data_IF_696791146820
#
_entry.id   IF_696791146820
#
_cell.length_a   1.000
_cell.length_b   1.000
_cell.length_c   1.000
_cell.angle_alpha   90.00
_cell.angle_beta   90.00
_cell.angle_gamma   90.00
#
_symmetry.space_group_name_H-M   'P 1'
#
loop_
_entity.id
_entity.type
_entity.pdbx_description
1 polymer ?
#
# COMPACT_ATOMS: atom_id res chain seq x y z
N UNK A 1 -8.95 9.16 -7.62
CA UNK A 1 -7.28 9.00 -6.92
C UNK A 1 -6.69 9.85 -6.50
N UNK A 2 -6.39 9.67 -4.94
CA UNK A 2 -5.94 10.75 -4.15
C UNK A 2 -4.31 11.10 -4.77
N UNK A 3 -4.08 12.32 -5.71
CA UNK A 3 -3.05 12.34 -6.19
C UNK A 3 -1.57 12.86 -4.62
N UNK A 4 -2.25 13.21 -4.00
CA UNK A 4 -1.47 13.58 -2.96
C UNK A 4 -0.77 12.79 -1.96
N UNK A 5 -1.12 11.27 -1.83
CA UNK A 5 -0.57 10.15 -1.47
C UNK A 5 0.43 9.79 -2.09
N UNK A 6 0.17 10.04 -3.36
CA UNK A 6 1.41 9.08 -4.46
C UNK A 6 2.89 10.18 -4.08
N UNK A 7 2.59 11.28 -3.69
CA UNK A 7 4.03 12.65 -3.86
C UNK A 7 4.75 11.67 -2.75
N UNK A 8 4.02 11.56 -1.41
CA UNK A 8 4.99 11.19 -0.61
C UNK A 8 5.61 9.65 -0.75
N UNK A 9 5.62 8.53 -1.57
CA UNK A 9 5.68 7.66 -1.34
C UNK A 9 6.52 7.73 -2.66
N UNK A 10 6.32 8.21 -3.88
CA UNK A 10 7.69 8.70 -4.63
C UNK A 10 8.67 9.48 -4.24
N UNK A 11 8.90 10.47 -3.46
CA UNK A 11 10.14 11.26 -2.97
C UNK A 11 10.51 10.86 -1.68
N UNK A 12 11.93 10.27 -1.50
CA UNK A 12 12.13 9.44 -0.10
C UNK A 12 13.08 10.71 0.73
N UNK A 13 13.38 12.04 0.43
CA UNK A 13 13.82 13.32 0.82
C UNK A 13 12.39 13.80 1.56
N UNK A 14 11.31 13.83 1.01
CA UNK A 14 10.29 14.16 1.55
C UNK A 14 9.85 13.37 2.35
N UNK A 15 10.07 12.33 2.77
CA UNK A 15 9.92 11.07 3.61
C UNK A 15 10.73 11.31 4.74
N UNK A 16 12.47 11.61 4.20
CA UNK A 16 12.46 12.12 5.68
C UNK A 16 12.61 13.14 6.16
N UNK A 17 12.32 14.19 5.44
CA UNK A 17 12.04 15.48 5.83
C UNK A 17 10.23 15.83 6.49
N UNK A 18 9.38 14.96 6.49
CA UNK A 18 8.20 14.96 7.24
C UNK A 18 8.62 14.39 8.78
N UNK A 19 9.58 13.19 8.65
CA UNK A 19 9.98 12.32 9.88
C UNK A 19 11.00 13.27 11.21
N UNK A 20 11.96 13.98 10.41
CA UNK A 20 12.96 15.18 11.02
C UNK A 20 11.52 15.93 12.10
N UNK A 21 10.50 16.65 11.03
CA UNK A 21 9.63 17.58 11.71
C UNK A 21 9.14 16.92 12.66
N UNK A 22 8.34 15.87 12.55
CA UNK A 22 7.68 15.23 13.06
C UNK A 22 8.66 14.43 14.97
N UNK A 23 9.73 14.22 14.55
CA UNK A 23 10.33 13.53 15.53
C UNK A 23 11.55 14.67 16.26
N UNK A 24 12.45 14.98 15.32
CA UNK A 24 13.31 16.21 15.86
C UNK A 24 12.56 17.55 16.36
N UNK A 25 12.21 18.00 15.24
CA UNK A 25 11.26 19.21 15.59
C UNK A 25 9.84 19.47 16.30
N UNK A 26 9.49 17.80 16.57
CA UNK A 26 8.30 17.56 17.29
C UNK A 26 6.59 18.51 16.88
N UNK A 27 6.98 18.78 15.70
CA UNK A 27 6.06 19.51 14.72
C UNK A 27 4.23 19.03 14.84
N UNK A 28 4.12 19.54 14.89
CA UNK A 28 1.68 19.14 14.67
C UNK A 28 1.39 18.79 13.22
N UNK A 29 0.89 17.85 13.51
CA UNK A 29 0.64 17.57 11.99
C UNK A 29 -0.06 18.34 11.44
N UNK A 30 -0.98 19.37 11.55
CA UNK A 30 -1.27 20.91 10.55
C UNK A 30 -0.03 21.08 10.40
N UNK A 31 0.71 21.72 10.81
CA UNK A 31 2.16 22.20 11.00
C UNK A 31 3.02 21.64 9.60
N UNK A 32 3.41 20.35 9.66
CA UNK A 32 4.06 19.50 8.70
C UNK A 32 3.15 19.75 7.26
N UNK A 33 1.65 19.48 7.72
CA UNK A 33 1.05 19.44 6.28
C UNK A 33 1.10 21.09 5.66
N UNK A 34 1.63 21.75 6.47
CA UNK A 34 0.76 23.15 5.66
C UNK A 34 2.59 23.50 5.14
N UNK A 35 4.02 22.83 5.70
CA UNK A 35 5.39 23.10 5.47
C UNK A 35 5.57 22.16 4.32
N UNK A 36 4.66 20.90 3.83
CA UNK A 36 5.46 19.79 3.28
C UNK A 36 4.72 20.23 1.96
N UNK A 37 3.17 20.45 2.24
CA UNK A 37 1.74 20.03 1.34
C UNK A 37 1.48 18.85 1.12
N UNK A 38 2.02 17.91 1.99
CA UNK A 38 1.29 16.45 2.74
C UNK A 38 0.49 16.47 3.17
N UNK A 39 -0.84 15.66 2.70
CA UNK A 39 -2.08 15.74 3.96
C UNK A 39 -1.90 14.95 5.15
N UNK A 40 -2.26 15.98 6.19
CA UNK A 40 -2.31 15.39 7.41
C UNK A 40 -2.71 14.04 7.79
N UNK A 41 -3.54 13.28 7.06
CA UNK A 41 -3.94 11.42 7.15
C UNK A 41 -2.39 11.23 7.01
N UNK A 42 -1.79 11.28 5.46
CA UNK A 42 -0.63 10.96 5.00
C UNK A 42 0.53 10.82 6.11
N UNK A 43 0.62 12.27 6.43
CA UNK A 43 1.80 12.45 7.61
C UNK A 43 1.58 11.44 8.70
N UNK A 44 0.73 11.03 9.28
CA UNK A 44 0.10 10.57 10.69
C UNK A 44 -0.13 8.72 9.50
N UNK A 45 0.01 8.86 9.09
CA UNK A 45 -0.37 6.89 7.91
C UNK A 45 1.16 6.88 7.57
N UNK A 46 1.99 7.49 7.80
CA UNK A 46 3.57 7.58 7.43
C UNK A 46 4.25 7.32 8.73
N UNK A 47 3.80 8.59 9.93
CA UNK A 47 4.18 8.11 11.45
C UNK A 47 3.88 6.75 11.62
N UNK A 48 2.80 6.29 11.97
CA UNK A 48 2.41 5.00 12.24
C UNK A 48 3.06 3.84 11.86
N UNK A 49 3.28 3.69 10.12
CA UNK A 49 3.98 3.45 9.81
C UNK A 49 5.19 3.19 9.95
N UNK A 50 6.18 3.93 10.40
CA UNK A 50 7.48 3.98 11.38
C UNK A 50 7.74 3.42 12.24
N UNK A 51 6.74 3.33 13.07
CA UNK A 51 6.50 2.73 14.49
C UNK A 51 6.17 1.14 14.22
N UNK A 52 5.60 0.99 13.05
CA UNK A 52 5.64 -0.20 12.84
C UNK A 52 7.08 -1.57 12.16
N UNK A 53 8.08 -0.20 12.03
CA UNK A 53 8.84 -0.82 10.89
C UNK A 53 10.29 -0.62 12.17
N UNK A 54 10.12 0.78 12.79
CA UNK A 54 11.66 1.10 13.62
C UNK A 54 11.18 1.16 14.81
N UNK A 55 12.10 1.00 15.68
CA UNK A 55 12.11 0.66 17.64
C UNK A 55 11.88 2.22 18.13
N UNK A 56 13.02 3.07 17.13
CA UNK A 56 13.84 4.12 17.81
C UNK A 56 14.30 5.22 16.59
N UNK A 57 14.13 6.71 17.27
CA UNK A 57 14.07 7.74 16.62
C UNK A 57 15.34 8.73 17.23
N UNK A 58 16.69 8.77 16.71
CA UNK A 58 17.05 8.71 15.56
C UNK A 58 17.33 7.56 15.21
N UNK A 59 17.45 7.17 13.38
CA UNK A 59 18.27 5.70 12.96
C UNK A 59 18.92 5.53 13.66
N UNK A 60 19.54 4.36 14.53
CA UNK A 60 21.18 4.26 14.79
C UNK A 60 21.83 3.27 13.42
N UNK A 61 22.05 4.75 12.52
CA UNK A 61 22.73 3.75 11.44
C UNK A 61 22.60 4.73 10.05
N UNK A 62 23.68 4.70 9.25
CA UNK A 62 23.32 5.65 8.18
C UNK A 62 22.50 5.26 7.19
N UNK A 63 21.19 5.42 7.65
CA UNK A 63 20.19 5.13 6.23
C UNK A 63 19.95 6.26 5.59
N UNK A 64 20.79 5.78 4.16
CA UNK A 64 19.98 6.56 3.04
C UNK A 64 18.65 6.78 2.75
N UNK A 65 18.05 8.13 2.52
CA UNK A 65 16.75 8.31 1.85
C UNK A 65 16.07 7.40 1.62
N UNK A 66 16.97 6.43 0.36
CA UNK A 66 16.41 5.42 -0.34
C UNK A 66 16.46 3.98 0.67
N UNK A 67 16.78 3.84 1.20
CA UNK A 67 16.80 2.39 2.62
C UNK A 67 15.74 2.79 3.09
N UNK A 68 15.57 4.29 3.96
CA UNK A 68 14.29 4.41 5.16
C UNK A 68 12.83 4.30 3.78
N UNK A 69 12.85 4.84 2.53
CA UNK A 69 11.99 4.29 2.13
C UNK A 69 11.51 3.13 1.27
N UNK A 70 12.38 2.68 1.27
CA UNK A 70 12.43 0.86 1.04
C UNK A 70 11.93 0.10 1.96
N UNK A 71 12.40 0.17 3.25
CA UNK A 71 11.58 -0.15 4.33
C UNK A 71 10.39 0.32 4.71
N UNK A 72 9.99 1.48 4.40
CA UNK A 72 8.67 1.78 4.92
C UNK A 72 7.60 1.42 3.36
N UNK A 73 8.07 1.51 2.52
CA UNK A 73 7.24 1.26 1.20
C UNK A 73 7.98 0.00 0.18
N UNK A 74 7.81 -1.30 0.80
CA UNK A 74 8.64 -2.19 0.01
C UNK A 74 7.89 -2.48 -1.62
N UNK A 75 6.83 -2.20 -1.85
CA UNK A 75 6.00 -2.10 -3.13
C UNK A 75 6.46 -1.28 -3.90
N UNK A 76 6.77 -0.28 -3.56
CA UNK A 76 7.06 1.14 -4.24
C UNK A 76 8.31 1.00 -4.75
N UNK A 77 9.67 0.75 -3.76
CA UNK A 77 11.05 0.83 -4.16
C UNK A 77 11.90 -0.63 -3.90
N UNK A 78 11.54 -1.61 -5.25
CA UNK A 78 11.46 -2.98 -5.68
C UNK A 78 13.35 -2.91 -5.32
N UNK A 79 14.01 -3.56 -4.57
CA UNK A 79 15.00 -4.12 -4.31
C UNK A 79 16.03 -4.34 -5.51
N UNK A 80 17.05 -3.70 -6.27
CA UNK A 80 17.57 -3.99 -7.12
C UNK A 80 18.00 -6.01 -6.81
N UNK A 81 18.29 -6.83 -7.28
CA UNK A 81 18.17 -8.14 -7.17
C UNK A 81 19.94 -8.34 -6.54
N UNK A 82 20.43 -8.00 -5.43
CA UNK A 82 20.84 -8.42 -4.81
C UNK A 82 20.54 -9.98 -4.09
N UNK A 83 21.29 -11.03 -4.56
CA UNK A 83 20.92 -12.67 -4.21
C UNK A 83 20.97 -12.68 -2.65
N UNK A 84 19.78 -13.43 -2.39
CA UNK A 84 19.67 -14.08 -0.47
C UNK A 84 19.00 -12.78 0.26
N UNK A 85 17.53 -13.61 0.05
CA UNK A 85 16.53 -13.85 1.07
C UNK A 85 15.43 -14.40 0.43
N UNK A 86 14.86 -15.67 1.29
CA UNK A 86 13.60 -16.63 0.52
C UNK A 86 12.78 -15.75 0.44
N UNK A 87 12.18 -16.19 -0.94
CA UNK A 87 10.42 -15.29 -0.88
C UNK A 87 9.72 -15.96 0.38
N UNK A 88 9.34 -14.35 0.73
CA UNK A 88 8.71 -15.08 2.27
C UNK A 88 7.51 -14.90 1.62
N UNK A 89 6.40 -15.78 1.25
CA UNK A 89 5.08 -16.31 0.80
C UNK A 89 4.52 -14.97 0.55
N UNK A 90 4.03 -14.64 -0.80
CA UNK A 90 3.19 -13.54 -1.23
C UNK A 90 1.83 -14.22 -0.38
N UNK A 91 1.73 -13.65 0.28
CA UNK A 91 -0.09 -13.68 0.95
C UNK A 91 -1.01 -14.02 -0.42
N UNK A 92 -1.97 -14.79 -0.53
CA UNK A 92 -2.27 -15.27 -1.71
C UNK A 92 -3.84 -14.23 -1.65
N UNK A 93 -3.01 -13.51 -2.93
CA UNK A 93 -3.80 -11.96 -3.09
C UNK A 93 -5.46 -13.00 -3.55
N UNK A 94 -6.53 -12.63 -2.61
CA UNK A 94 -7.54 -13.08 -2.95
C UNK A 94 -7.86 -13.70 -4.37
N UNK A 95 -8.27 -14.91 -5.13
CA UNK A 95 -8.43 -15.77 -6.46
C UNK A 95 -8.47 -14.71 -7.38
N UNK A 96 -7.25 -14.72 -7.56
CA UNK A 96 -7.51 -13.55 -9.13
C UNK A 96 -8.26 -14.56 -10.39
N UNK A 97 -9.14 -15.04 -10.21
CA UNK A 97 -9.77 -15.32 -11.50
C UNK A 97 -9.10 -15.27 -12.35
N UNK A 98 -9.21 -15.74 -13.42
CA UNK A 98 -8.49 -15.52 -15.21
C UNK A 98 -9.17 -14.90 -15.85
N UNK A 99 -8.13 -14.20 -16.58
CA UNK A 99 -8.75 -12.95 -17.77
C UNK A 99 -10.10 -13.57 -18.65
N UNK A 100 -9.90 -14.87 -19.16
CA UNK A 100 -11.02 -15.30 -19.73
C UNK A 100 -12.55 -16.30 -18.64
N UNK A 101 -12.05 -16.21 -17.42
CA UNK A 101 -12.97 -16.72 -16.56
C UNK A 101 -14.08 -15.08 -16.55
N UNK A 102 -13.49 -14.03 -16.26
CA UNK A 102 -14.15 -12.62 -16.19
C UNK A 102 -14.53 -12.83 -17.63
N UNK A 103 -14.13 -13.17 -18.67
CA UNK A 103 -14.85 -12.30 -19.94
C UNK A 103 -16.02 -12.96 -20.05
N UNK A 104 -15.93 -14.54 -19.47
CA UNK A 104 -17.11 -15.32 -19.91
C UNK A 104 -17.92 -15.18 -18.54
N UNK A 105 -17.41 -14.39 -17.77
CA UNK A 105 -18.85 -14.15 -16.61
C UNK A 105 -19.58 -12.61 -17.06
N UNK A 106 -19.04 -11.94 -17.83
CA UNK A 106 -19.50 -10.41 -18.26
C UNK A 106 -19.98 -10.61 -19.72
N UNK A 107 -19.82 -11.87 -20.81
CA UNK A 107 -20.75 -12.10 -21.32
C UNK A 107 -21.96 -12.70 -21.02
N UNK A 108 -21.62 -13.43 -19.82
CA UNK A 108 -23.10 -14.04 -19.78
C UNK A 108 -24.50 -13.33 -19.10
N UNK A 109 -23.86 -11.79 -18.37
CA UNK A 109 -24.19 -10.85 -17.53
C UNK A 109 -24.80 -9.89 -18.78
N UNK A 110 -24.66 -10.28 -20.19
CA UNK A 110 -24.81 -8.90 -20.93
C UNK A 110 -26.22 -9.66 -21.68
N UNK A 111 -26.49 -10.72 -21.52
CA UNK A 111 -27.59 -11.41 -22.05
C UNK A 111 -29.17 -11.04 -21.41
N UNK A 112 -30.16 -10.47 -22.33
CA UNK A 112 -31.46 -9.58 -21.78
C UNK A 112 -32.15 -10.71 -20.40
N UNK A 113 -32.35 -10.20 -19.75
CA UNK A 113 -32.64 -10.99 -18.53
C UNK A 113 -31.91 -12.00 -17.78
N UNK A 114 -30.88 -11.44 -17.81
CA UNK A 114 -29.92 -12.35 -16.53
C UNK A 114 -29.48 -11.46 -15.59
N UNK A 115 -29.25 -12.38 -14.81
CA UNK A 115 -29.24 -12.41 -13.00
C UNK A 115 -28.41 -12.39 -12.71
N UNK A 116 -27.25 -11.51 -11.91
CA UNK A 116 -25.90 -11.43 -11.62
C UNK A 116 -25.80 -11.85 -10.38
N UNK A 117 -26.76 -12.18 -9.81
CA UNK A 117 -26.59 -12.83 -8.41
C UNK A 117 -26.93 -14.35 -8.42
N UNK A 118 -27.86 -14.67 -9.35
CA UNK A 118 -27.69 -16.43 -10.01
C UNK A 118 -26.32 -16.61 -10.58
N UNK A 119 -25.51 -16.11 -11.86
CA UNK A 119 -24.49 -16.31 -12.68
C UNK A 119 -23.17 -16.10 -11.18
N UNK A 120 -23.54 -15.74 -10.22
CA UNK A 120 -22.41 -15.38 -9.45
C UNK A 120 -22.32 -16.98 -8.63
N UNK A 121 -23.78 -17.25 -8.15
CA UNK A 121 -23.71 -18.38 -7.32
C UNK A 121 -23.24 -19.35 -8.23
N UNK A 122 -24.18 -19.57 -9.16
CA UNK A 122 -23.85 -20.80 -10.65
C UNK A 122 -22.05 -20.92 -10.59
N UNK A 123 -21.54 -20.07 -10.24
CA UNK A 123 -19.62 -19.66 -10.32
C UNK A 123 -19.04 -20.09 -9.49
N UNK A 124 -19.86 -20.43 -8.30
CA UNK A 124 -19.05 -20.46 -7.03
C UNK A 124 -18.48 -19.48 -6.27
N UNK A 125 -19.07 -17.97 -6.63
CA UNK A 125 -18.56 -16.72 -6.55
C UNK A 125 -19.03 -15.79 -5.76
N UNK A 126 -18.52 -16.28 -4.20
CA UNK A 126 -19.35 -15.88 -2.55
C UNK A 126 -19.95 -16.56 -2.35
N UNK A 127 -20.02 -17.73 -3.13
CA UNK A 127 -20.52 -18.78 -1.92
C UNK A 127 -20.38 -18.81 -0.89
N UNK A 128 -21.00 -18.76 0.06
CA UNK A 128 -20.63 -19.50 1.21
C UNK A 128 -20.71 -20.93 1.64
N UNK A 129 -19.45 -21.63 1.92
CA UNK A 129 -20.69 -23.39 1.93
C UNK A 129 -21.40 -23.34 3.85
N UNK A 130 -23.00 -23.51 3.21
CA UNK A 130 -23.60 -23.57 4.48
C UNK A 130 -22.86 -24.82 4.84
N UNK A 131 -22.65 -24.41 6.46
CA UNK A 131 -22.18 -25.21 7.77
C UNK A 131 -23.53 -25.67 8.19
#
# INVERSE_FOLDING_TARGET
>A
MNARKAVLADNPELILRVLQLRFDESLSYPRISAQTGVSKTAIFSLVRRFHQVFTDWPLSGEYSCGQLARALFPGRYPSAPTVTQPVKAEKPRRNRFSPEFKWRLVQQTLLPGACVAQIARENGINDKPAL
#
